data_IF_358769534304
#
_entry.id   IF_358769534304
#
_cell.length_a   1.000
_cell.length_b   1.000
_cell.length_c   1.000
_cell.angle_alpha   90.00
_cell.angle_beta   90.00
_cell.angle_gamma   90.00
#
_symmetry.space_group_name_H-M   'P 1'
#
loop_
_entity.id
_entity.type
_entity.pdbx_description
1 polymer ?
#
# COMPACT_ATOMS: atom_id res chain seq x y z
N UNK A 1 9.63 -22.83 13.91
CA UNK A 1 9.38 -24.07 13.09
C UNK A 1 9.87 -25.35 13.24
N UNK A 2 11.13 -25.88 14.29
CA UNK A 2 11.85 -27.02 14.25
C UNK A 2 10.79 -27.92 15.30
N UNK A 3 10.97 -26.87 16.45
CA UNK A 3 10.08 -27.25 18.03
C UNK A 3 8.38 -27.55 17.68
N UNK A 4 7.55 -27.41 16.52
CA UNK A 4 6.51 -27.58 16.51
C UNK A 4 6.52 -28.95 15.86
N UNK A 5 7.70 -29.21 14.81
CA UNK A 5 7.61 -30.17 14.08
C UNK A 5 7.99 -31.57 14.21
N UNK A 6 8.50 -31.39 15.80
CA UNK A 6 8.83 -32.59 16.86
C UNK A 6 7.59 -32.95 17.72
N UNK A 7 6.32 -32.20 17.35
CA UNK A 7 5.64 -32.39 18.56
C UNK A 7 4.40 -32.72 17.66
N UNK A 8 4.36 -33.07 16.14
CA UNK A 8 3.31 -32.98 15.57
C UNK A 8 2.12 -32.01 15.11
N UNK A 9 2.74 -31.01 15.95
CA UNK A 9 1.30 -30.01 15.88
C UNK A 9 1.70 -29.05 14.91
N UNK A 10 0.40 -28.89 14.05
CA UNK A 10 -0.01 -27.66 12.79
C UNK A 10 0.77 -26.96 13.06
N UNK A 11 2.12 -26.50 11.97
CA UNK A 11 2.45 -25.17 12.21
C UNK A 11 1.87 -24.13 11.75
N UNK A 12 1.17 -23.96 11.20
CA UNK A 12 0.00 -22.85 10.87
C UNK A 12 -1.42 -23.16 11.91
N UNK A 13 -1.31 -21.84 12.35
CA UNK A 13 -3.11 -22.46 12.56
C UNK A 13 -3.82 -21.41 12.18
N UNK A 14 -5.05 -22.12 11.27
CA UNK A 14 -5.97 -21.40 10.63
C UNK A 14 -7.04 -20.70 11.09
N UNK A 15 -6.90 -20.69 12.61
CA UNK A 15 -7.87 -19.79 13.05
C UNK A 15 -7.56 -18.31 12.85
N UNK A 16 -8.66 -17.70 12.28
CA UNK A 16 -8.97 -16.20 11.61
C UNK A 16 -8.23 -15.38 13.04
N UNK A 17 -8.72 -15.39 14.47
CA UNK A 17 -8.60 -14.05 15.37
C UNK A 17 -6.61 -14.59 15.46
N UNK A 18 -6.13 -15.28 15.26
CA UNK A 18 -4.66 -15.53 15.08
C UNK A 18 -3.88 -14.85 14.14
N UNK A 19 -4.70 -14.97 13.14
CA UNK A 19 -4.19 -14.54 11.71
C UNK A 19 -4.20 -12.86 11.61
N UNK A 20 -5.52 -12.17 12.08
CA UNK A 20 -5.95 -11.21 12.07
C UNK A 20 -5.34 -10.27 13.22
N UNK A 21 -4.73 -10.93 14.24
CA UNK A 21 -3.65 -10.65 15.53
C UNK A 21 -2.53 -10.34 14.76
N UNK A 22 -1.70 -11.13 13.59
CA UNK A 22 -0.64 -10.90 13.58
C UNK A 22 -0.22 -9.90 12.28
N UNK A 23 -1.35 -9.86 11.71
CA UNK A 23 -1.73 -8.81 10.80
C UNK A 23 -1.76 -7.65 11.31
N UNK A 24 -2.49 -7.00 12.18
CA UNK A 24 -2.48 -5.49 12.98
C UNK A 24 -1.30 -5.79 13.60
N UNK A 25 -0.57 -6.15 14.62
CA UNK A 25 0.48 -6.08 15.18
C UNK A 25 1.78 -5.85 14.27
N UNK A 26 1.92 -6.46 12.75
CA UNK A 26 3.16 -6.23 11.85
C UNK A 26 2.63 -4.50 11.22
N UNK A 27 1.18 -4.54 11.00
CA UNK A 27 0.87 -3.28 10.32
C UNK A 27 0.96 -2.12 11.33
N UNK A 28 1.05 -2.68 12.81
CA UNK A 28 1.22 -1.23 13.57
C UNK A 28 3.06 -0.97 13.94
N UNK A 29 3.39 -2.37 13.95
CA UNK A 29 4.88 -2.06 14.14
C UNK A 29 5.38 -1.20 12.37
N UNK A 30 5.05 -1.75 11.90
CA UNK A 30 5.00 -0.88 10.20
C UNK A 30 5.15 0.34 10.39
N UNK A 31 4.07 0.72 10.31
CA UNK A 31 3.43 2.25 11.12
C UNK A 31 4.34 2.79 12.10
N UNK A 32 4.67 2.44 13.35
CA UNK A 32 5.73 3.16 14.00
C UNK A 32 6.57 3.11 13.48
N UNK A 33 7.30 2.28 12.87
CA UNK A 33 8.63 2.33 11.78
C UNK A 33 8.55 3.61 10.83
N UNK A 34 7.86 3.67 10.14
CA UNK A 34 7.46 4.63 9.27
C UNK A 34 7.36 6.24 9.36
N UNK A 35 6.64 6.29 10.57
CA UNK A 35 7.09 7.48 11.18
C UNK A 35 7.69 7.98 11.70
N UNK A 36 8.86 7.12 12.48
CA UNK A 36 10.44 7.74 12.17
C UNK A 36 11.19 8.10 11.29
N UNK A 37 11.25 7.03 9.88
CA UNK A 37 11.84 7.24 8.97
C UNK A 37 10.97 8.13 8.08
N UNK A 38 10.31 8.69 8.35
CA UNK A 38 9.52 9.84 7.82
C UNK A 38 9.67 11.51 8.16
N UNK A 39 10.00 11.02 9.20
CA UNK A 39 9.77 12.73 10.43
C UNK A 39 11.25 13.41 10.15
N UNK A 40 11.29 14.63 10.18
CA UNK A 40 12.40 15.54 9.75
C UNK A 40 13.14 15.24 11.13
N UNK A 41 12.62 14.63 12.33
CA UNK A 41 13.64 14.70 13.75
C UNK A 41 12.86 13.78 14.18
N UNK A 42 13.50 13.58 15.59
CA UNK A 42 13.46 12.38 16.86
C UNK A 42 11.70 12.69 17.50
N UNK A 43 12.04 14.32 17.94
CA UNK A 43 10.83 15.26 18.25
C UNK A 43 9.56 15.09 17.83
N UNK A 44 9.56 15.53 16.27
CA UNK A 44 8.48 15.63 15.07
C UNK A 44 7.87 14.10 15.11
N UNK A 45 8.78 13.18 15.24
CA UNK A 45 7.83 11.39 14.92
C UNK A 45 7.47 11.52 16.00
N UNK A 46 7.28 11.67 17.58
CA UNK A 46 7.14 11.80 19.20
C UNK A 46 6.31 12.49 18.92
N UNK A 47 5.67 13.60 18.15
CA UNK A 47 4.57 14.51 18.63
C UNK A 47 3.59 13.48 17.24
N UNK A 48 4.11 13.40 16.32
CA UNK A 48 3.10 12.19 15.23
C UNK A 48 2.45 11.80 15.92
N UNK A 49 3.40 10.53 17.18
CA UNK A 49 2.84 8.96 17.54
C UNK A 49 2.03 8.97 18.46
N UNK A 50 1.86 10.37 19.33
CA UNK A 50 1.09 10.86 20.22
C UNK A 50 -0.19 11.18 19.69
N UNK A 51 -0.17 12.43 18.94
CA UNK A 51 -1.21 12.83 18.01
C UNK A 51 -1.79 11.66 17.65
N UNK A 52 -1.53 10.27 16.95
CA UNK A 52 -2.22 9.64 16.37
C UNK A 52 -2.61 8.25 17.16
N UNK A 53 -2.17 8.57 18.85
CA UNK A 53 -2.59 8.12 19.98
C UNK A 53 -3.81 8.56 20.24
N UNK A 54 -4.00 10.15 19.69
CA UNK A 54 -5.23 10.50 20.47
C UNK A 54 -4.78 11.79 21.67
N UNK A 55 -2.93 11.91 21.79
CA UNK A 55 -2.91 12.23 23.25
C UNK A 55 -2.28 14.14 23.18
N UNK A 56 -2.64 14.30 21.33
CA UNK A 56 -2.41 15.57 20.82
C UNK A 56 -3.84 17.19 21.58
N UNK A 57 -3.17 18.24 21.90
CA UNK A 57 -3.38 18.93 22.31
C UNK A 57 -4.12 19.62 21.10
N UNK A 58 -3.64 19.75 19.83
CA UNK A 58 -4.24 20.13 18.68
C UNK A 58 -5.51 19.37 18.16
N UNK A 59 -6.69 19.83 18.64
CA UNK A 59 -7.83 19.37 17.65
C UNK A 59 -8.21 19.43 16.43
N UNK A 60 -7.61 18.60 15.47
CA UNK A 60 -7.79 19.27 13.59
C UNK A 60 -9.54 18.80 13.88
N UNK A 61 -10.27 19.76 13.13
CA UNK A 61 -11.76 19.77 13.02
C UNK A 61 -12.18 18.12 11.93
N UNK A 62 -11.80 16.74 12.32
CA UNK A 62 -12.28 15.87 11.23
C UNK A 62 -13.90 15.95 10.58
N UNK A 63 -14.05 15.97 9.82
CA UNK A 63 -15.82 16.06 9.86
C UNK A 63 -16.00 14.58 9.56
N UNK A 64 -17.20 14.48 9.21
CA UNK A 64 -17.85 12.89 9.37
C UNK A 64 -17.23 12.55 7.94
N UNK A 65 -17.05 13.08 6.75
CA UNK A 65 -16.76 12.61 5.53
C UNK A 65 -15.61 12.33 5.44
N UNK A 66 -14.26 13.04 6.44
CA UNK A 66 -13.13 12.27 6.83
C UNK A 66 -12.81 10.97 6.96
N UNK A 67 -13.33 11.15 8.47
CA UNK A 67 -13.35 9.54 8.55
C UNK A 67 -14.27 8.94 7.49
N UNK A 68 -15.13 9.35 6.68
CA UNK A 68 -15.24 8.38 5.90
C UNK A 68 -14.96 8.05 4.91
N UNK A 69 -14.24 8.71 4.49
CA UNK A 69 -13.20 8.82 2.93
C UNK A 69 -12.11 7.81 3.69
N UNK A 70 -11.41 8.56 4.55
CA UNK A 70 -10.10 7.47 5.65
C UNK A 70 -10.91 5.98 6.06
N UNK A 71 -11.81 5.39 6.21
CA UNK A 71 -12.73 3.78 5.70
C UNK A 71 -12.64 3.73 4.83
N UNK A 72 -13.34 4.36 3.36
CA UNK A 72 -13.38 3.51 2.63
C UNK A 72 -11.95 3.82 1.52
N UNK A 73 -10.94 4.15 2.17
CA UNK A 73 -9.89 4.18 1.48
C UNK A 73 -9.13 2.89 2.23
N UNK A 74 -8.85 2.78 3.32
CA UNK A 74 -8.49 1.81 4.14
C UNK A 74 -9.42 0.41 3.68
N UNK A 75 -10.46 0.28 3.56
CA UNK A 75 -11.53 -1.15 2.93
C UNK A 75 -10.61 -0.95 1.67
N UNK A 76 -10.40 -0.38 0.97
CA UNK A 76 -9.86 -0.42 -0.30
C UNK A 76 -8.35 -0.95 -0.61
N UNK A 77 -7.76 -0.65 0.58
CA UNK A 77 -6.55 -0.96 0.74
C UNK A 77 -6.52 -2.41 1.32
N UNK A 78 -7.27 -2.91 2.26
CA UNK A 78 -7.76 -4.01 2.57
C UNK A 78 -8.31 -5.38 1.66
N UNK A 79 -9.04 -4.62 0.78
CA UNK A 79 -9.74 -5.22 0.25
C UNK A 79 -8.69 -6.13 -1.31
N UNK A 80 -8.22 -5.21 -1.95
CA UNK A 80 -7.23 -4.92 -3.40
C UNK A 80 -6.55 -5.78 -2.94
N UNK A 81 -6.43 -6.64 -4.34
CA UNK A 81 -5.14 -7.53 -4.09
C UNK A 81 -4.44 -7.45 -4.06
N UNK A 82 -3.09 -7.83 -3.69
CA UNK A 82 -1.90 -7.33 -3.25
C UNK A 82 -0.63 -7.47 -4.70
N UNK A 83 0.40 -7.24 -4.67
CA UNK A 83 0.77 -7.22 -6.14
C UNK A 83 1.51 -8.82 -6.19
N UNK A 84 1.67 -8.96 -5.25
CA UNK A 84 2.22 -10.92 -5.59
C UNK A 84 1.13 -11.57 -5.62
N UNK A 85 -0.45 -11.69 -5.31
CA UNK A 85 -1.50 -11.70 -5.54
C UNK A 85 -1.52 -11.64 -7.27
N UNK A 86 -1.75 -10.14 -7.67
CA UNK A 86 -1.73 -9.99 -8.82
C UNK A 86 -0.67 -10.59 -9.90
N UNK A 87 0.11 -10.44 -9.90
CA UNK A 87 1.87 -11.25 -10.39
C UNK A 87 1.34 -12.97 -10.03
N UNK A 88 0.02 -14.03 -9.65
CA UNK A 88 0.40 -15.54 -9.22
C UNK A 88 0.60 -16.22 -10.25
N UNK A 89 0.56 -15.87 -11.47
CA UNK A 89 0.60 -16.32 -12.70
C UNK A 89 2.16 -16.96 -13.59
N UNK A 90 2.85 -16.00 -12.64
CA UNK A 90 4.46 -15.96 -13.17
C UNK A 90 5.41 -16.95 -12.26
N UNK A 91 5.88 -17.51 -11.88
CA UNK A 91 6.82 -18.53 -11.59
C UNK A 91 7.45 -17.56 -10.60
N UNK A 92 7.36 -17.92 -9.08
CA UNK A 92 8.44 -16.71 -8.49
C UNK A 92 9.53 -17.91 -8.15
N UNK A 93 10.51 -16.86 -7.82
CA UNK A 93 12.39 -18.10 -7.30
C UNK A 93 12.05 -18.75 -5.99
N UNK A 94 11.13 -18.31 -5.74
CA UNK A 94 10.47 -19.79 -4.09
C UNK A 94 9.74 -20.70 -4.64
N UNK A 95 9.20 -21.46 -5.62
CA UNK A 95 8.35 -21.63 -5.87
C UNK A 95 6.85 -21.42 -4.77
N UNK A 96 6.53 -20.13 -4.42
CA UNK A 96 5.69 -19.37 -3.31
C UNK A 96 4.15 -19.83 -4.65
N UNK A 97 3.23 -21.11 -3.54
CA UNK A 97 1.73 -20.97 -3.73
C UNK A 97 1.48 -19.78 -3.95
N UNK A 98 1.26 -18.16 -3.94
CA UNK A 98 0.10 -17.21 -3.01
C UNK A 98 -1.22 -17.99 -3.06
N UNK A 99 -1.68 -17.76 -2.03
CA UNK A 99 -2.88 -18.40 -2.24
C UNK A 99 -4.23 -17.66 -2.72
N UNK A 100 -4.88 -18.31 -3.46
CA UNK A 100 -5.82 -18.02 -4.33
C UNK A 100 -7.03 -16.75 -3.43
N UNK A 101 -7.56 -15.38 -3.65
CA UNK A 101 -8.00 -14.89 -3.12
C UNK A 101 -9.86 -15.19 -3.98
N UNK A 102 -10.41 -15.03 -3.64
CA UNK A 102 -11.85 -14.49 -4.11
C UNK A 102 -12.53 -13.42 -5.19
N UNK A 103 -11.88 -12.61 -4.89
CA UNK A 103 -11.53 -11.68 -6.13
C UNK A 103 -11.10 -12.00 -6.81
N UNK A 104 -10.01 -12.80 -7.47
CA UNK A 104 -9.43 -12.79 -8.12
C UNK A 104 -9.91 -14.34 -8.93
N UNK A 105 -10.87 -14.97 -8.36
CA UNK A 105 -11.53 -15.82 -9.08
C UNK A 105 -12.65 -15.33 -9.55
N UNK A 106 -12.91 -14.46 -8.76
CA UNK A 106 -14.08 -13.58 -9.88
C UNK A 106 -14.24 -12.16 -10.90
N UNK A 107 -12.79 -12.28 -10.75
CA UNK A 107 -12.25 -11.27 -11.47
C UNK A 107 -11.18 -11.54 -12.55
N UNK A 108 -11.04 -12.46 -13.42
CA UNK A 108 -9.95 -13.11 -13.82
C UNK A 108 -9.05 -11.83 -14.83
N UNK A 109 -9.88 -10.55 -15.22
CA UNK A 109 -9.25 -9.05 -15.78
C UNK A 109 -8.42 -9.00 -14.81
N UNK A 110 -8.12 -8.46 -13.73
CA UNK A 110 -7.26 -8.59 -12.77
C UNK A 110 -5.97 -9.26 -12.82
N UNK A 111 -6.18 -10.22 -13.18
CA UNK A 111 -4.36 -10.99 -13.48
C UNK A 111 -3.49 -9.96 -14.08
N UNK A 112 -2.35 -9.75 -13.98
CA UNK A 112 -1.58 -9.50 -14.95
C UNK A 112 -0.91 -9.87 -15.90
N UNK A 113 -1.31 -9.37 -17.15
CA UNK A 113 -1.27 -9.45 -18.62
C UNK A 113 -0.84 -8.21 -19.68
N UNK A 114 0.20 -8.30 -19.34
CA UNK A 114 1.62 -7.27 -20.13
C UNK A 114 1.17 -7.88 -21.76
N UNK A 115 -0.34 -7.51 -22.49
CA UNK A 115 -0.20 -7.31 -24.62
C UNK A 115 0.86 -6.16 -24.47
N UNK A 116 1.08 -7.09 -25.44
CA UNK A 116 1.84 -5.60 -26.79
C UNK A 116 0.38 -4.43 -27.00
N UNK A 117 -0.64 -4.21 -26.78
CA UNK A 117 -1.76 -3.93 -26.57
C UNK A 117 -1.95 -2.65 -25.76
N UNK A 118 -1.51 -2.82 -24.56
CA UNK A 118 -1.36 -2.40 -23.33
C UNK A 118 0.43 -1.32 -23.29
N UNK A 119 1.24 -2.04 -24.23
CA UNK A 119 2.77 -1.29 -24.29
C UNK A 119 2.16 0.09 -25.05
N UNK A 120 1.51 -0.41 -25.91
CA UNK A 120 1.19 0.49 -27.75
C UNK A 120 0.24 1.94 -26.88
N UNK A 121 -0.81 1.54 -26.00
CA UNK A 121 -1.40 2.34 -25.29
C UNK A 121 -0.94 3.53 -24.30
N UNK A 122 -0.23 2.94 -23.60
CA UNK A 122 0.40 3.73 -22.60
C UNK A 122 1.70 4.41 -23.06
N UNK A 123 2.23 3.99 -24.14
CA UNK A 123 3.55 4.73 -25.33
C UNK A 123 2.52 5.68 -25.67
N UNK A 124 1.44 5.60 -26.62
CA UNK A 124 0.75 6.73 -26.80
C UNK A 124 0.11 7.84 -25.99
N UNK A 125 -0.10 7.26 -25.01
CA UNK A 125 -0.51 8.45 -23.66
C UNK A 125 0.23 8.69 -22.94
N UNK A 126 1.76 8.16 -23.06
CA UNK A 126 3.04 8.82 -22.37
C UNK A 126 3.72 10.18 -23.37
N UNK A 127 3.42 9.91 -25.21
CA UNK A 127 3.69 10.35 -25.99
C UNK A 127 2.54 11.68 -25.87
N UNK A 128 1.67 11.57 -25.71
CA UNK A 128 0.98 13.03 -25.57
C UNK A 128 0.89 13.62 -23.93
N UNK A 129 1.23 12.91 -23.20
CA UNK A 129 1.76 13.63 -21.97
C UNK A 129 2.48 14.42 -21.79
N UNK A 130 3.97 13.81 -22.64
CA UNK A 130 5.38 14.29 -22.85
C UNK A 130 5.21 15.32 -23.81
N UNK A 131 4.46 15.29 -24.57
CA UNK A 131 3.83 16.56 -25.42
C UNK A 131 3.41 17.43 -25.01
N UNK A 132 2.28 17.66 -23.99
CA UNK A 132 1.76 18.40 -23.34
C UNK A 132 2.59 19.41 -22.43
N UNK A 133 3.79 18.37 -21.84
CA UNK A 133 4.44 18.94 -21.14
C UNK A 133 5.56 20.22 -21.45
N UNK A 134 5.90 19.52 -22.79
CA UNK A 134 7.06 20.24 -23.22
C UNK A 134 6.67 21.36 -24.14
N UNK A 135 5.03 21.62 -24.45
CA UNK A 135 4.03 22.56 -25.22
C UNK A 135 3.82 23.09 -24.06
N UNK A 136 3.88 22.80 -22.78
CA UNK A 136 3.72 23.99 -21.80
C UNK A 136 5.62 25.28 -21.37
N UNK A 137 5.01 26.18 -22.25
CA UNK A 137 5.94 27.26 -22.65
C UNK A 137 7.02 27.35 -21.40
N UNK A 138 8.38 27.62 -21.79
CA UNK A 138 9.40 28.05 -21.04
C UNK A 138 8.35 29.13 -19.89
N UNK A 139 8.51 28.11 -18.59
CA UNK A 139 8.25 29.55 -17.59
C UNK A 139 9.00 30.45 -17.38
N UNK A 140 9.31 31.58 -17.71
CA UNK A 140 10.16 32.33 -17.45
C UNK A 140 10.69 32.61 -16.54
N UNK A 141 12.25 32.47 -16.67
CA UNK A 141 12.56 32.47 -14.88
C UNK A 141 12.27 33.47 -14.22
N UNK A 142 11.95 33.49 -13.07
CA UNK A 142 12.04 34.70 -11.89
C UNK A 142 13.04 34.96 -11.52
N UNK A 143 13.89 35.37 -12.62
CA UNK A 143 15.00 36.82 -12.14
C UNK A 143 15.20 37.99 -11.52
N UNK A 144 14.43 37.95 -11.34
CA UNK A 144 13.91 39.69 -10.71
C UNK A 144 12.67 39.54 -9.60
N UNK A 145 13.16 39.36 -8.20
CA UNK A 145 12.48 40.06 -7.45
C UNK A 145 13.67 40.47 -6.10
N UNK A 146 14.42 41.26 -6.83
CA UNK A 146 15.00 42.23 -5.74
C UNK A 146 14.36 43.22 -5.39
#
# INVERSE_FOLDING_TARGET
>A
RAYKARQGLPLDSDKLWHHAGAVLLTFLCVVVAMVFFRADSVPAAMAMLSGMAGLSEQTTKFDKSDFLTLGLLLAFVWLMPNVQQWMARFRTALDAQPHENWLLRWFPIVFWSPTPAIGVAVGVLGFFALAVAFSAAPTEFLYFQF
#
